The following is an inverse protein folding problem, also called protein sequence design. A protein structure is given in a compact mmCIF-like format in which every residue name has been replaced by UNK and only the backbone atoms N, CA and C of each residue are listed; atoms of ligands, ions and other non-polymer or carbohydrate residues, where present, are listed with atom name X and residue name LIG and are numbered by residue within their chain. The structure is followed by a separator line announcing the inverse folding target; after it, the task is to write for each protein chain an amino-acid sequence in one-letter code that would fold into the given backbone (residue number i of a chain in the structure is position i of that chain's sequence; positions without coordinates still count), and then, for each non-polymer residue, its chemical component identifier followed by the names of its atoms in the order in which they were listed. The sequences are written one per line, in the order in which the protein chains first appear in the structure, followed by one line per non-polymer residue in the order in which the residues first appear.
data_IF_258578808823
#
_entry.id   IF_258578808823
#
_cell.length_a   1.000
_cell.length_b   1.000
_cell.length_c   1.000
_cell.angle_alpha   90.00
_cell.angle_beta   90.00
_cell.angle_gamma   90.00
#
_symmetry.space_group_name_H-M   'P 1'
#
loop_
_entity.id
_entity.type
_entity.pdbx_description
1 polymer ?
#
# COMPACT_ATOMS: atom_id res chain seq x y z
N UNK A 1 51.86 -30.90 12.82
CA UNK A 1 51.05 -30.61 13.13
C UNK A 1 50.19 -29.24 13.46
N UNK A 2 50.65 -28.23 14.20
CA UNK A 2 49.90 -26.98 14.37
C UNK A 2 49.94 -25.90 13.68
N UNK A 3 50.62 -25.82 12.42
CA UNK A 3 50.81 -24.84 11.70
C UNK A 3 49.50 -25.45 10.68
N UNK A 4 49.53 -26.68 10.23
CA UNK A 4 48.51 -26.88 9.41
C UNK A 4 46.74 -26.78 9.49
N UNK A 5 46.65 -26.73 11.45
CA UNK A 5 45.56 -26.37 12.27
C UNK A 5 45.27 -25.06 11.85
N UNK A 6 46.37 -24.16 12.67
CA UNK A 6 46.49 -22.74 12.29
C UNK A 6 45.60 -22.15 10.68
N UNK A 7 46.57 -22.93 9.82
CA UNK A 7 46.34 -22.33 8.35
C UNK A 7 44.33 -23.24 8.17
N UNK A 8 44.17 -24.45 8.63
CA UNK A 8 42.79 -24.86 8.24
C UNK A 8 41.75 -23.53 9.22
N UNK A 9 42.59 -22.98 10.71
CA UNK A 9 41.52 -22.24 11.13
C UNK A 9 41.30 -20.59 10.60
N UNK A 10 42.49 -20.35 9.90
CA UNK A 10 42.27 -19.01 9.10
C UNK A 10 41.61 -18.74 8.06
N UNK A 11 41.54 -20.32 7.19
CA UNK A 11 40.75 -20.47 5.96
C UNK A 11 39.00 -20.30 5.98
N UNK A 12 39.35 -21.21 7.24
CA UNK A 12 37.72 -21.60 7.96
C UNK A 12 37.07 -19.45 8.02
N UNK A 13 37.91 -18.93 8.55
CA UNK A 13 37.41 -17.41 8.99
C UNK A 13 37.29 -17.04 7.79
N UNK A 14 38.45 -16.82 7.26
CA UNK A 14 38.13 -15.98 5.44
C UNK A 14 36.97 -16.61 4.95
N UNK A 15 36.60 -17.68 4.59
CA UNK A 15 35.08 -18.48 3.97
C UNK A 15 33.87 -17.92 4.95
N UNK A 16 33.79 -18.08 6.10
CA UNK A 16 32.88 -17.27 6.94
C UNK A 16 32.37 -15.94 6.43
N UNK A 17 33.65 -14.92 6.57
CA UNK A 17 33.83 -13.57 6.39
C UNK A 17 33.43 -13.31 4.97
N UNK A 18 33.51 -14.27 3.97
CA UNK A 18 33.19 -13.59 2.50
C UNK A 18 31.27 -14.65 3.10
N UNK A 19 31.12 -15.50 3.21
CA UNK A 19 29.63 -15.80 3.08
C UNK A 19 28.60 -14.62 3.87
N UNK A 20 29.71 -13.76 4.87
CA UNK A 20 28.82 -13.12 5.45
C UNK A 20 28.47 -11.87 4.62
N UNK A 21 29.88 -11.18 3.98
CA UNK A 21 30.01 -10.11 2.96
C UNK A 21 28.55 -10.38 1.79
N UNK A 22 29.13 -11.13 0.86
CA UNK A 22 28.09 -11.55 -0.06
C UNK A 22 26.30 -12.18 0.44
N UNK A 23 26.08 -12.18 1.93
CA UNK A 23 25.26 -12.30 2.27
C UNK A 23 24.36 -11.20 2.70
N UNK A 24 25.20 -9.72 3.25
CA UNK A 24 25.33 -8.52 3.01
C UNK A 24 24.70 -7.57 2.10
N UNK A 25 25.31 -8.06 1.22
CA UNK A 25 25.20 -7.29 -0.25
C UNK A 25 23.61 -7.71 -0.90
N UNK A 26 23.28 -8.96 -1.07
CA UNK A 26 21.97 -9.80 -1.25
C UNK A 26 20.82 -8.74 -0.14
N UNK A 27 21.25 -8.59 0.85
CA UNK A 27 20.22 -7.75 1.67
C UNK A 27 20.15 -5.76 1.32
N UNK A 28 20.80 -5.45 0.39
CA UNK A 28 20.67 -4.12 0.15
C UNK A 28 19.07 -4.03 -0.75
N UNK A 29 18.37 -3.56 -0.04
CA UNK A 29 16.59 -3.87 0.01
C UNK A 29 16.48 -2.36 -0.94
N UNK A 30 16.61 -2.47 -2.53
CA UNK A 30 16.25 -1.48 -3.60
C UNK A 30 15.11 -0.69 -2.71
N UNK A 31 14.86 0.49 -2.28
CA UNK A 31 13.69 1.01 -1.46
C UNK A 31 13.61 2.58 -2.04
N UNK A 32 12.86 2.72 -3.31
CA UNK A 32 12.69 4.07 -3.45
C UNK A 32 11.34 4.70 -3.14
N UNK A 33 11.04 5.96 -2.23
CA UNK A 33 9.68 6.34 -2.17
C UNK A 33 9.65 7.63 -2.76
N UNK A 34 8.58 7.83 -3.76
CA UNK A 34 8.49 9.49 -3.74
C UNK A 34 7.10 9.74 -3.34
N UNK A 35 6.94 10.81 -3.35
CA UNK A 35 4.96 11.42 -3.41
C UNK A 35 5.03 11.51 -4.88
N UNK A 36 3.61 10.95 -5.11
CA UNK A 36 2.84 11.54 -6.86
C UNK A 36 1.67 11.99 -6.50
N UNK A 37 1.11 12.58 -7.81
CA UNK A 37 -0.12 13.81 -7.57
C UNK A 37 -1.02 12.92 -7.76
N UNK A 38 -2.08 13.06 -7.10
CA UNK A 38 -3.32 12.15 -6.99
C UNK A 38 -4.13 11.74 -8.13
N UNK A 39 -3.40 13.20 -9.11
CA UNK A 39 -4.17 12.93 -10.04
C UNK A 39 -3.38 12.27 -11.72
N UNK A 40 -2.37 11.53 -11.41
CA UNK A 40 -1.57 10.59 -11.75
C UNK A 40 -2.51 9.31 -12.46
N UNK A 41 -2.89 9.31 -13.98
CA UNK A 41 -4.06 8.15 -14.16
C UNK A 41 -4.07 6.48 -13.64
N UNK A 42 -2.44 6.29 -12.93
CA UNK A 42 -2.35 5.36 -12.74
C UNK A 42 -3.21 5.07 -11.00
N UNK A 43 -2.61 6.31 -10.26
CA UNK A 43 -3.22 6.47 -9.03
C UNK A 43 -4.85 6.81 -8.54
N UNK A 44 -5.14 7.58 -9.94
CA UNK A 44 -6.68 7.28 -9.85
C UNK A 44 -7.28 5.82 -10.47
N UNK A 45 -7.00 5.04 -11.39
CA UNK A 45 -7.47 3.73 -10.83
C UNK A 45 -7.29 2.81 -9.84
N UNK A 46 -5.99 3.26 -8.80
CA UNK A 46 -5.54 2.50 -7.97
C UNK A 46 -7.30 3.02 -7.06
N UNK A 47 -7.05 4.33 -6.98
CA UNK A 47 -8.60 4.60 -6.04
C UNK A 47 -9.59 4.69 -6.52
N UNK A 48 -10.11 4.04 -7.57
CA UNK A 48 -11.44 3.19 -7.75
C UNK A 48 -11.54 1.83 -7.93
N UNK A 49 -10.29 1.39 -7.87
CA UNK A 49 -9.92 -0.52 -7.01
C UNK A 49 -10.62 -0.31 -5.31
N UNK A 50 -10.04 1.17 -4.74
CA UNK A 50 -9.87 0.86 -3.53
C UNK A 50 -11.30 1.45 -2.79
N UNK A 51 -11.75 2.16 -3.70
CA UNK A 51 -13.65 2.38 -3.26
C UNK A 51 -14.67 1.68 -3.57
N UNK A 52 -14.03 0.52 -4.68
CA UNK A 52 -15.37 -0.70 -4.96
C UNK A 52 -15.24 -1.01 -3.91
N UNK A 53 -13.74 -2.10 -3.82
CA UNK A 53 -13.40 -3.21 -2.79
C UNK A 53 -13.99 -2.42 -1.51
N UNK A 54 -13.70 -1.24 -0.76
CA UNK A 54 -14.26 -0.62 0.26
C UNK A 54 -15.49 -0.71 -0.02
N UNK A 55 -16.71 -0.58 -0.67
CA UNK A 55 -18.08 -0.24 -0.67
C UNK A 55 -18.94 -2.00 -0.56
N UNK A 56 -18.01 -2.65 -1.39
CA UNK A 56 -18.22 -4.26 -1.66
C UNK A 56 -17.97 -4.57 -0.34
N UNK A 57 -17.24 -4.62 0.77
CA UNK A 57 -16.52 -4.93 1.77
C UNK A 57 -17.20 -4.61 3.13
N UNK A 58 -17.67 -3.24 3.20
CA UNK A 58 -18.28 -1.81 4.14
C UNK A 58 -19.27 -2.98 4.90
N UNK A 59 -19.58 -3.02 6.11
CA UNK A 59 -21.26 -3.35 6.70
C UNK A 59 -22.18 -2.66 6.62
N UNK A 60 -21.67 -0.85 5.88
CA UNK A 60 -22.52 0.43 6.02
C UNK A 60 -24.05 0.04 4.90
N UNK A 61 -24.94 0.29 5.13
CA UNK A 61 -26.26 0.13 4.46
C UNK A 61 -25.30 0.80 3.01
N UNK A 62 -25.17 2.22 3.22
CA UNK A 62 -24.73 3.20 1.67
C UNK A 62 -24.02 3.07 1.34
N UNK A 63 -23.39 3.61 0.45
CA UNK A 63 -22.00 3.58 -0.66
C UNK A 63 -21.19 5.12 0.18
N UNK A 64 -19.97 4.60 0.17
CA UNK A 64 -19.40 6.23 0.57
C UNK A 64 -18.35 6.54 -0.93
N UNK A 65 -17.67 7.79 -1.27
CA UNK A 65 -16.65 8.34 -1.82
C UNK A 65 -16.17 8.92 -1.66
N UNK A 66 -14.90 9.21 -2.37
CA UNK A 66 -13.59 9.53 -1.85
C UNK A 66 -14.21 11.09 -2.26
N UNK A 67 -13.76 11.60 -0.94
CA UNK A 67 -13.87 13.15 -0.83
C UNK A 67 -12.39 14.01 -1.26
N UNK A 68 -11.26 13.26 -0.57
CA UNK A 68 -10.33 14.01 -0.62
C UNK A 68 -8.82 12.98 -0.77
N UNK A 69 -7.65 13.15 -1.57
CA UNK A 69 -6.98 11.87 -1.19
C UNK A 69 -5.82 12.96 -1.59
N UNK A 70 -5.21 13.07 0.25
CA UNK A 70 -4.24 13.61 1.04
C UNK A 70 -3.09 13.74 0.50
N UNK A 71 -2.44 12.21 0.51
CA UNK A 71 -1.19 12.28 -0.02
C UNK A 71 -0.87 11.03 -0.64
N UNK A 72 -0.61 10.67 -1.85
CA UNK A 72 0.27 9.44 -2.08
C UNK A 72 1.75 9.00 -2.40
N UNK A 73 2.26 8.38 -1.58
CA UNK A 73 3.47 7.87 -1.63
C UNK A 73 3.67 6.89 -2.44
N UNK A 74 4.36 6.62 -3.82
CA UNK A 74 4.25 5.88 -4.16
C UNK A 74 6.07 5.29 -3.83
N UNK A 75 5.77 3.68 -3.58
CA UNK A 75 6.74 3.01 -2.78
C UNK A 75 7.29 2.01 -3.89
N UNK A 76 8.55 1.63 -4.08
CA UNK A 76 8.74 0.63 -5.30
C UNK A 76 10.03 0.08 -3.84
N UNK A 77 9.95 -1.59 -3.68
CA UNK A 77 10.55 -2.20 -3.47
C UNK A 77 10.90 -3.43 -4.22
N UNK A 78 10.89 -4.96 -3.99
CA UNK A 78 10.53 -6.14 -5.00
C UNK A 78 8.64 -5.96 -5.23
N UNK A 79 8.39 -4.71 -4.96
CA UNK A 79 6.80 -4.32 -6.02
C UNK A 79 6.45 -2.72 -5.86
N UNK A 80 5.44 -2.64 -6.62
CA UNK A 80 4.98 -1.48 -6.36
C UNK A 80 4.18 -1.06 -5.39
N UNK A 81 4.10 -0.33 -4.88
CA UNK A 81 2.65 0.00 -3.04
C UNK A 81 2.76 1.35 -3.74
N UNK A 82 1.06 2.05 -3.78
CA UNK A 82 0.92 3.01 -3.21
C UNK A 82 0.61 2.87 -1.82
N UNK A 83 0.55 3.83 -1.19
CA UNK A 83 0.30 4.35 0.50
C UNK A 83 -0.37 5.60 0.18
N UNK A 84 -1.44 5.58 0.78
CA UNK A 84 -2.43 7.09 0.97
C UNK A 84 -3.53 7.24 2.17
N UNK A 85 -3.05 8.24 2.26
CA UNK A 85 -4.32 8.55 3.18
C UNK A 85 -5.43 9.56 2.40
N UNK A 86 -6.58 9.25 2.89
CA UNK A 86 -8.18 9.70 1.76
C UNK A 86 -9.06 9.94 3.05
N UNK A 87 -9.90 10.86 2.75
CA UNK A 87 -11.42 11.12 3.13
C UNK A 87 -11.99 10.36 2.42
N UNK A 88 -13.20 9.44 2.89
CA UNK A 88 -14.34 9.60 2.53
C UNK A 88 -15.64 9.63 3.31
N UNK A 89 -16.28 9.70 2.34
CA UNK A 89 -18.14 10.31 3.30
C UNK A 89 -19.23 9.35 2.98
N UNK A 90 -19.90 9.40 3.21
CA UNK A 90 -21.35 8.16 3.23
C UNK A 90 -21.72 9.31 1.89
N UNK A 91 -22.70 8.40 1.52
CA UNK A 91 -23.57 8.81 0.21
C UNK A 91 -25.01 8.88 0.50
N UNK A 92 -25.74 9.24 -0.23
CA UNK A 92 -27.11 8.31 -0.24
C UNK A 92 -27.86 7.28 -1.07
N UNK A 93 -26.57 6.78 -2.07
CA UNK A 93 -26.79 5.43 -2.36
C UNK A 93 -26.77 4.88 -1.80
N UNK A 94 -27.70 3.39 -1.67
CA UNK A 94 -27.66 2.02 -1.27
C UNK A 94 -26.72 1.41 -1.75
N UNK A 95 -26.42 0.22 -1.60
CA UNK A 95 -24.80 -0.52 -2.19
C UNK A 95 -25.02 -0.77 -3.50
N UNK A 96 -26.47 -0.92 -3.64
CA UNK A 96 -26.65 -1.08 -5.28
C UNK A 96 -27.10 -0.64 -6.22
N UNK A 97 -27.14 1.18 -5.77
CA UNK A 97 -26.98 2.21 -6.51
C UNK A 97 -26.20 2.94 -6.81
N UNK A 98 -25.65 3.33 -7.78
CA UNK A 98 -24.49 3.82 -7.88
C UNK A 98 -24.38 5.24 -9.08
N UNK A 99 -25.69 5.17 -9.33
CA UNK A 99 -25.99 6.78 -9.95
C UNK A 99 -26.75 7.94 -9.45
N UNK A 100 -26.73 9.10 -9.85
CA UNK A 100 -27.15 10.30 -8.69
C UNK A 100 -26.89 10.21 -7.14
N UNK A 101 -25.83 9.47 -6.24
CA UNK A 101 -25.51 9.98 -5.23
C UNK A 101 -24.78 10.92 -5.09
N UNK A 102 -25.35 11.78 -3.99
CA UNK A 102 -25.22 12.94 -3.38
C UNK A 102 -24.63 12.38 -1.61
N UNK A 103 -23.80 13.62 -1.18
CA UNK A 103 -23.28 13.34 0.22
C UNK A 103 -24.54 13.54 1.25
N UNK A 104 -24.44 12.28 2.23
CA UNK A 104 -25.41 12.72 3.39
C UNK A 104 -24.93 13.80 4.06
N UNK A 105 -26.28 14.16 4.55
CA UNK A 105 -26.33 15.89 5.91
C UNK A 105 -27.09 14.66 7.09
N UNK A 106 -26.80 16.14 8.06
CA UNK A 106 -27.47 15.91 9.43
C UNK A 106 -27.50 14.70 10.15
N UNK A 107 -28.43 13.55 10.65
CA UNK A 107 -28.12 12.72 11.89
C UNK A 107 -27.43 11.75 10.96
N UNK A 108 -27.16 11.52 9.36
CA UNK A 108 -27.07 10.41 9.02
C UNK A 108 -24.98 10.71 8.21
N UNK A 109 -25.03 11.99 7.95
CA UNK A 109 -23.62 12.53 8.17
C UNK A 109 -22.85 11.42 9.07
N UNK A 110 -21.47 11.20 8.26
CA UNK A 110 -20.49 10.33 8.16
C UNK A 110 -19.42 10.70 7.42
N UNK A 111 -18.49 11.00 7.91
CA UNK A 111 -17.25 11.14 6.85
C UNK A 111 -15.96 9.57 8.14
N UNK A 112 -15.12 9.58 7.02
CA UNK A 112 -14.10 8.58 7.73
C UNK A 112 -13.21 8.85 7.00
N UNK A 113 -11.77 8.94 8.04
CA UNK A 113 -10.44 9.02 7.29
C UNK A 113 -10.03 7.83 7.62
N UNK A 114 -9.14 6.84 5.91
CA UNK A 114 -8.54 6.04 5.83
C UNK A 114 -7.23 5.72 5.07
N UNK A 115 -6.49 5.14 5.86
CA UNK A 115 -5.08 4.76 4.99
C UNK A 115 -5.07 3.68 4.69
N UNK A 116 -4.66 3.28 3.33
CA UNK A 116 -4.27 2.62 2.27
C UNK A 116 -2.66 2.43 1.96
N UNK A 117 -2.49 0.74 2.15
CA UNK A 117 -1.10 0.20 1.34
C UNK A 117 -1.53 -0.83 0.08
N UNK A 118 -1.75 -0.44 -1.38
CA UNK A 118 -2.05 -1.02 -2.54
C UNK A 118 -0.83 -1.46 -2.87
N UNK A 119 -0.96 -2.82 -3.04
CA UNK A 119 0.37 -3.10 -4.19
C UNK A 119 -0.67 -3.21 -5.79
N UNK A 120 0.27 -2.47 -6.61
CA UNK A 120 -0.13 -2.17 -7.84
C UNK A 120 1.28 -2.69 -9.35
N UNK A 121 0.31 -3.45 -10.45
CA UNK A 121 1.11 -3.80 -11.52
C UNK A 121 0.00 -2.94 -12.44
N UNK A 122 0.43 -1.92 -12.92
CA UNK A 122 -0.62 -1.19 -13.42
C UNK A 122 -0.58 -1.32 -14.82
N UNK A 123 0.20 -1.77 -15.77
CA UNK A 123 -0.10 -2.13 -16.73
C UNK A 123 -0.16 -3.46 -17.17
N UNK A 124 -0.65 -4.02 -15.65
CA UNK A 124 -1.55 -5.31 -15.57
C UNK A 124 -2.70 -5.25 -15.56
N UNK A 125 -3.43 -4.22 -14.91
CA UNK A 125 -4.31 -3.52 -14.19
C UNK A 125 -4.86 -4.67 -13.02
N UNK A 126 -3.53 -5.05 -11.91
CA UNK A 126 -3.37 -5.70 -10.84
C UNK A 126 -3.35 -4.74 -9.60
N UNK A 127 -4.69 -5.07 -8.71
CA UNK A 127 -4.10 -4.33 -7.43
C UNK A 127 -4.29 -5.53 -6.46
N UNK A 128 -4.25 -5.29 -5.28
CA UNK A 128 -4.10 -5.66 -4.09
C UNK A 128 -4.04 -4.83 -2.85
N UNK A 129 -5.07 -5.16 -1.74
CA UNK A 129 -5.03 -4.44 -0.84
C UNK A 129 -3.87 -5.10 0.18
N UNK A 130 -3.00 -4.27 -0.08
CA UNK A 130 -1.67 -5.16 1.44
C UNK A 130 -1.98 -4.81 3.03
N UNK A 131 -2.75 -3.49 2.92
CA UNK A 131 -2.81 -2.61 4.64
C UNK A 131 -3.63 -2.07 4.74
N UNK A 132 -4.90 -1.86 5.10
CA UNK A 132 -5.59 -0.60 5.60
C UNK A 132 -5.66 -0.36 7.08
N UNK A 133 -6.61 0.96 7.04
CA UNK A 133 -6.73 1.53 8.64
C UNK A 133 -7.55 2.43 8.56
N UNK A 134 -9.16 2.37 8.96
CA UNK A 134 -9.98 3.59 8.21
C UNK A 134 -10.21 3.60 9.92
N UNK A 135 -10.22 5.27 10.28
CA UNK A 135 -11.05 5.69 11.65
C UNK A 135 -12.58 6.98 11.48
N UNK A 136 -13.31 6.38 12.50
CA UNK A 136 -14.19 7.58 12.25
C UNK A 136 -13.99 8.58 12.36
N UNK A 137 -14.12 9.80 11.46
CA UNK A 137 -13.70 11.47 11.26
C UNK A 137 -13.91 12.02 12.80
#
# INVERSE_FOLDING_TARGET
MARLWQALRLLLVILVALMALTYQEKRKTFLSVREVPASEPYVIATMQYVINDFNKKSNDKYNFRIVRVLKVKQQITDHMEYRVNMEMRRTTCQKLETTNCSFQEGELYKQIECFYSVFVVPWFEKYKILNKNCTDG
#
